data_IF_442580276781
#
_entry.id   IF_442580276781
#
_cell.length_a   1.000
_cell.length_b   1.000
_cell.length_c   1.000
_cell.angle_alpha   90.00
_cell.angle_beta   90.00
_cell.angle_gamma   90.00
#
_symmetry.space_group_name_H-M   'P 1'
#
loop_
_entity.id
_entity.type
_entity.pdbx_description
1 polymer ?
#
# COMPACT_ATOMS: atom_id res chain seq x y z
N UNK A 1 -24.78 -4.17 -22.78
CA UNK A 1 -24.49 -5.23 -23.13
C UNK A 1 -24.00 -5.89 -21.57
N UNK A 2 -24.24 -7.22 -21.70
CA UNK A 2 -24.25 -7.77 -20.18
C UNK A 2 -22.57 -8.45 -20.60
N UNK A 3 -22.40 -7.74 -21.89
CA UNK A 3 -20.46 -8.91 -21.89
C UNK A 3 -19.58 -8.51 -21.22
N UNK A 4 -19.60 -6.97 -20.02
CA UNK A 4 -18.98 -6.81 -18.86
C UNK A 4 -18.79 -7.86 -17.43
N UNK A 5 -19.96 -8.88 -17.34
CA UNK A 5 -20.20 -10.05 -16.35
C UNK A 5 -19.09 -10.65 -16.82
N UNK A 6 -18.23 -11.18 -18.31
CA UNK A 6 -17.61 -12.29 -18.65
C UNK A 6 -16.16 -11.84 -19.01
N UNK A 7 -16.15 -10.35 -18.43
CA UNK A 7 -14.30 -10.00 -18.43
C UNK A 7 -14.20 -10.99 -17.72
N UNK A 8 -12.93 -11.86 -17.96
CA UNK A 8 -11.77 -12.07 -17.13
C UNK A 8 -11.02 -11.12 -16.37
N UNK A 9 -11.25 -11.49 -15.33
CA UNK A 9 -10.57 -10.38 -13.84
C UNK A 9 -9.13 -10.57 -14.38
N UNK A 10 -8.12 -9.12 -15.09
CA UNK A 10 -7.07 -9.30 -14.99
C UNK A 10 -6.11 -10.37 -14.42
N UNK A 11 -5.28 -11.15 -14.55
CA UNK A 11 -4.41 -11.59 -13.73
C UNK A 11 -2.83 -10.20 -12.82
N UNK A 12 -3.51 -9.63 -12.30
CA UNK A 12 -2.41 -8.45 -11.33
C UNK A 12 -0.97 -9.54 -11.07
N UNK A 13 -0.22 -8.92 -11.80
CA UNK A 13 1.28 -9.80 -11.20
C UNK A 13 1.29 -9.89 -10.01
N UNK A 14 2.05 -10.18 -9.27
CA UNK A 14 2.26 -10.59 -7.44
C UNK A 14 3.41 -9.61 -7.33
N UNK A 15 4.34 -9.46 -8.63
CA UNK A 15 5.33 -8.69 -8.39
C UNK A 15 6.49 -9.07 -9.68
N UNK A 16 7.46 -7.92 -9.95
CA UNK A 16 8.13 -8.55 -11.46
C UNK A 16 9.64 -7.47 -11.01
N UNK A 17 10.77 -8.36 -11.37
CA UNK A 17 11.75 -8.24 -11.03
C UNK A 17 12.28 -7.39 -12.51
N UNK A 18 12.76 -6.18 -12.35
CA UNK A 18 13.06 -5.82 -13.57
C UNK A 18 14.29 -5.59 -13.76
N UNK A 19 15.23 -4.70 -13.03
CA UNK A 19 16.75 -4.94 -13.40
C UNK A 19 17.21 -5.67 -11.99
N UNK A 20 18.76 -5.66 -11.96
CA UNK A 20 18.98 -6.50 -10.78
C UNK A 20 19.00 -4.90 -9.45
N UNK A 21 18.73 -5.97 -8.29
CA UNK A 21 18.69 -4.75 -7.17
C UNK A 21 17.13 -3.82 -7.26
N UNK A 22 16.19 -4.14 -8.92
CA UNK A 22 15.02 -3.26 -8.71
C UNK A 22 13.89 -4.33 -8.88
N UNK A 23 12.74 -4.24 -7.90
CA UNK A 23 11.48 -5.33 -7.79
C UNK A 23 10.25 -4.11 -7.30
N UNK A 24 9.60 -4.41 -8.56
CA UNK A 24 7.92 -4.32 -8.72
C UNK A 24 7.33 -4.94 -7.73
N UNK A 25 6.58 -4.56 -6.65
CA UNK A 25 5.65 -5.38 -5.84
C UNK A 25 4.36 -5.14 -5.73
N UNK A 26 3.62 -5.29 -5.98
CA UNK A 26 2.15 -5.79 -6.12
C UNK A 26 1.28 -6.30 -5.02
N UNK A 27 0.79 -5.78 -3.96
CA UNK A 27 -0.15 -6.04 -3.11
C UNK A 27 -1.71 -5.79 -2.63
N UNK A 28 -2.32 -6.80 -1.96
CA UNK A 28 -3.74 -6.48 -2.28
C UNK A 28 -4.53 -6.66 -1.09
N UNK A 29 -4.87 -6.36 0.15
CA UNK A 29 -5.12 -6.69 1.20
C UNK A 29 -6.83 -6.30 1.77
N UNK A 30 -7.88 -7.09 1.94
CA UNK A 30 -8.60 -7.29 2.46
C UNK A 30 -8.84 -6.77 4.29
N UNK A 31 -9.02 -5.49 4.23
CA UNK A 31 -9.42 -5.11 5.82
C UNK A 31 -10.57 -5.18 5.72
N UNK A 32 -11.13 -4.63 7.29
CA UNK A 32 -12.43 -4.49 7.56
C UNK A 32 -12.98 -3.70 6.74
N UNK A 33 -12.59 -1.68 7.03
CA UNK A 33 -13.23 -0.83 6.51
C UNK A 33 -12.73 -1.09 5.01
N UNK A 34 -12.36 -1.92 4.16
CA UNK A 34 -12.70 -1.73 2.62
C UNK A 34 -11.31 -2.59 1.89
N UNK A 35 -11.03 -3.14 0.65
CA UNK A 35 -9.67 -3.48 -0.25
C UNK A 35 -9.05 -2.36 -0.17
N UNK A 36 -7.54 -2.29 0.51
CA UNK A 36 -6.23 -1.71 -0.09
C UNK A 36 -5.28 -2.53 -1.45
N UNK A 37 -5.07 -1.83 -2.10
CA UNK A 37 -3.87 -2.10 -3.20
C UNK A 37 -3.09 -1.38 -3.08
N UNK A 38 -2.04 -2.03 -3.21
CA UNK A 38 -0.27 -0.96 -2.88
C UNK A 38 0.61 -1.52 -4.21
N UNK A 39 1.01 -0.84 -4.91
CA UNK A 39 2.19 -0.94 -6.14
C UNK A 39 3.09 -0.13 -5.42
N UNK A 40 4.47 -0.97 -5.39
CA UNK A 40 6.18 -0.07 -4.95
C UNK A 40 6.96 -0.77 -5.72
N UNK A 41 7.86 0.20 -5.71
CA UNK A 41 9.11 0.22 -6.33
C UNK A 41 9.76 -0.06 -5.20
N UNK A 42 10.59 -1.40 -5.18
CA UNK A 42 11.81 -1.39 -3.95
C UNK A 42 13.26 -1.22 -4.91
N UNK A 43 13.95 -1.08 -4.25
CA UNK A 43 15.37 -1.12 -4.72
C UNK A 43 16.47 -0.64 -3.65
N UNK A 44 17.08 -2.01 -3.28
CA UNK A 44 17.93 -2.09 -2.50
C UNK A 44 17.46 -2.10 -1.01
N UNK A 45 16.40 -2.97 -0.78
CA UNK A 45 15.61 -3.14 0.13
C UNK A 45 14.72 -1.31 0.61
N UNK A 46 14.69 -0.71 0.45
CA UNK A 46 14.32 0.42 0.17
C UNK A 46 13.01 1.11 -0.69
N UNK A 47 12.18 1.81 -0.36
CA UNK A 47 10.75 1.98 -1.03
C UNK A 47 10.77 3.22 -1.89
N UNK A 48 11.28 2.64 -3.52
CA UNK A 48 11.66 4.18 -4.28
C UNK A 48 10.24 4.50 -4.65
N UNK A 49 9.39 3.86 -5.37
CA UNK A 49 8.12 4.81 -5.25
C UNK A 49 7.02 3.69 -4.81
N UNK A 50 5.77 4.05 -4.02
CA UNK A 50 4.46 3.42 -3.54
C UNK A 50 2.93 4.30 -4.36
N UNK A 51 2.54 3.58 -4.38
CA UNK A 51 1.07 3.80 -4.54
C UNK A 51 0.13 2.97 -3.32
N UNK A 52 -0.78 3.87 -3.01
CA UNK A 52 -1.46 2.92 -2.32
C UNK A 52 -3.27 3.15 -2.71
N UNK A 53 -3.89 2.30 -3.06
CA UNK A 53 -5.63 2.85 -3.93
C UNK A 53 -6.23 1.39 -3.27
N UNK A 54 -7.49 1.58 -3.49
CA UNK A 54 -8.29 0.66 -3.02
C UNK A 54 -10.13 1.61 -2.59
N UNK A 55 -11.27 1.02 -2.62
CA UNK A 55 -12.10 1.00 -1.76
C UNK A 55 -12.48 1.53 -0.67
N UNK A 56 -11.33 1.35 0.34
CA UNK A 56 -11.27 2.03 1.61
C UNK A 56 -11.61 3.54 1.72
N UNK A 57 -11.85 3.79 3.39
CA UNK A 57 -12.17 5.46 3.59
C UNK A 57 -10.59 5.89 4.12
N UNK A 58 -10.73 6.74 3.75
CA UNK A 58 -9.30 7.86 4.90
C UNK A 58 -9.64 9.20 4.75
N UNK A 59 -9.89 9.48 6.31
CA UNK A 59 -10.15 11.21 6.34
C UNK A 59 -8.94 11.79 6.96
N UNK A 60 -8.68 13.41 6.91
CA UNK A 60 -9.22 14.07 5.33
C UNK A 60 -8.37 12.97 4.00
N UNK A 61 -8.70 13.41 2.70
CA UNK A 61 -8.93 12.57 1.77
C UNK A 61 -7.19 13.17 1.10
N UNK A 62 -6.66 13.76 1.34
CA UNK A 62 -5.40 14.35 0.90
C UNK A 62 -4.29 13.60 2.23
N UNK A 63 -4.52 13.25 3.31
CA UNK A 63 -3.61 12.22 4.04
C UNK A 63 -3.22 11.05 3.00
N UNK A 64 -3.99 10.61 1.82
CA UNK A 64 -3.09 9.38 1.28
C UNK A 64 -2.31 9.72 0.32
N UNK A 65 -2.16 10.92 -0.42
CA UNK A 65 -0.95 11.34 -0.73
C UNK A 65 0.09 11.63 0.18
N UNK A 66 -0.11 11.98 1.54
CA UNK A 66 0.80 12.36 2.25
C UNK A 66 1.46 10.81 2.91
N UNK A 67 0.47 9.66 3.40
CA UNK A 67 1.09 8.71 3.51
C UNK A 67 2.27 8.31 2.68
N UNK A 68 1.30 8.28 1.62
CA UNK A 68 2.89 7.84 0.12
C UNK A 68 3.84 8.04 0.22
N UNK A 69 3.51 9.81 0.35
CA UNK A 69 5.10 10.57 0.55
C UNK A 69 6.39 10.39 1.66
N UNK A 70 5.13 9.66 3.08
CA UNK A 70 6.05 9.56 3.99
C UNK A 70 7.11 8.03 4.31
N UNK A 71 6.71 6.72 3.31
CA UNK A 71 6.65 5.78 3.08
C UNK A 71 7.81 5.81 2.33
N UNK A 72 7.71 6.59 1.31
CA UNK A 72 8.77 6.99 -0.11
C UNK A 72 9.83 7.23 0.69
N UNK A 73 11.43 6.48 0.30
CA UNK A 73 12.44 6.51 0.32
C UNK A 73 12.63 5.77 1.94
N UNK A 74 12.08 5.11 2.19
CA UNK A 74 12.35 4.64 2.97
C UNK A 74 12.68 3.16 3.47
N UNK A 75 13.51 2.15 4.59
CA UNK A 75 13.60 0.90 4.48
C UNK A 75 12.58 -0.05 4.40
N UNK A 76 11.96 -1.03 3.69
CA UNK A 76 10.95 -2.03 3.54
C UNK A 76 10.94 -3.02 4.63
N UNK A 77 11.02 -2.52 6.16
CA UNK A 77 10.98 -3.30 7.58
C UNK A 77 9.89 -2.83 8.27
N UNK A 78 9.18 -3.82 8.17
CA UNK A 78 7.94 -3.96 8.93
C UNK A 78 7.85 -2.92 10.09
N UNK A 79 8.60 -3.22 11.21
CA UNK A 79 8.65 -2.06 12.22
C UNK A 79 8.52 -0.60 12.28
N UNK A 80 9.57 -0.64 11.29
CA UNK A 80 10.14 1.09 10.78
C UNK A 80 8.95 1.70 10.18
N UNK A 81 8.41 0.93 9.02
CA UNK A 81 7.06 1.18 8.62
C UNK A 81 5.65 1.57 9.23
N UNK A 82 5.55 0.92 10.10
CA UNK A 82 4.46 0.88 10.97
C UNK A 82 4.76 1.86 11.64
N UNK A 83 5.85 2.20 12.77
CA UNK A 83 6.03 3.11 13.46
C UNK A 83 5.78 4.45 12.58
N UNK A 84 5.87 4.35 11.44
CA UNK A 84 5.70 5.74 10.50
C UNK A 84 4.27 5.95 10.29
N UNK A 85 3.88 4.61 9.79
CA UNK A 85 2.48 4.78 9.52
C UNK A 85 1.65 5.19 10.89
N UNK A 86 1.69 5.21 12.22
CA UNK A 86 1.14 5.52 13.46
C UNK A 86 1.32 6.94 13.59
N UNK A 87 2.65 7.39 13.59
CA UNK A 87 2.79 8.95 13.46
C UNK A 87 2.12 9.77 12.86
N UNK A 88 2.01 9.01 11.37
CA UNK A 88 1.62 9.81 10.37
C UNK A 88 -0.29 10.05 11.06
N UNK A 89 -0.61 9.42 11.28
CA UNK A 89 -1.69 8.90 11.63
C UNK A 89 -1.74 9.99 13.14
N UNK A 90 -1.21 9.92 14.05
CA UNK A 90 -1.06 10.55 15.05
C UNK A 90 -1.08 12.40 15.00
N UNK A 91 -0.18 12.43 13.70
CA UNK A 91 0.17 13.85 13.55
C UNK A 91 -0.74 14.33 12.55
N UNK A 92 -1.35 13.79 11.88
CA UNK A 92 -2.59 14.32 11.21
C UNK A 92 -4.15 14.18 11.30
N UNK A 93 -4.03 13.75 12.78
CA UNK A 93 -5.32 13.02 12.90
C UNK A 93 -6.48 12.16 11.71
N UNK A 94 -5.68 10.95 11.25
CA UNK A 94 -6.10 10.98 10.29
C UNK A 94 -6.99 9.36 10.82
N UNK A 95 -8.53 9.62 10.15
CA UNK A 95 -9.11 8.81 10.58
C UNK A 95 -9.44 7.64 9.25
N UNK A 96 -9.54 6.35 9.45
CA UNK A 96 -9.78 5.56 8.48
C UNK A 96 -10.84 4.16 9.35
N UNK A 97 -11.90 4.57 9.41
CA UNK A 97 -13.03 3.58 9.85
C UNK A 97 -12.41 1.92 9.63
N UNK A 98 -12.23 0.95 10.12
CA UNK A 98 -11.72 -0.66 10.42
C UNK A 98 -10.72 -0.94 9.44
N UNK A 99 -9.59 0.21 9.22
CA UNK A 99 -8.56 0.35 8.28
C UNK A 99 -7.58 0.70 9.28
N UNK A 100 -6.36 -0.26 9.47
CA UNK A 100 -5.45 0.00 10.75
C UNK A 100 -3.90 -0.06 10.06
N UNK A 101 -3.19 0.32 10.68
CA UNK A 101 -1.68 0.54 10.08
C UNK A 101 -0.98 -1.07 9.39
N UNK A 102 -1.26 -1.89 10.90
CA UNK A 102 -1.09 -3.68 9.96
C UNK A 102 -1.82 -3.58 8.44
N UNK A 103 -2.69 -3.23 8.36
CA UNK A 103 -4.10 -3.55 7.22
C UNK A 103 -2.44 -2.99 6.06
N UNK A 104 -1.72 -1.94 5.87
CA UNK A 104 -1.21 -1.09 5.02
C UNK A 104 -0.27 -2.18 4.82
N UNK A 105 0.14 -2.35 6.10
CA UNK A 105 2.07 -3.50 5.44
C UNK A 105 1.61 -4.40 5.16
N UNK A 106 0.20 -5.34 5.18
CA UNK A 106 -0.22 -6.59 4.95
C UNK A 106 -0.68 -6.11 3.17
N UNK A 107 -0.93 -5.07 2.68
CA UNK A 107 -0.96 -4.62 1.16
C UNK A 107 0.43 -4.76 0.59
N UNK A 108 0.80 -4.06 1.88
CA UNK A 108 2.57 -3.91 0.86
C UNK A 108 3.10 -5.02 1.07
N UNK A 109 2.69 -6.30 1.33
CA UNK A 109 3.31 -7.54 1.76
C UNK A 109 4.79 -7.72 2.38
N UNK A 110 4.95 -6.57 3.57
CA UNK A 110 6.02 -6.48 4.42
C UNK A 110 6.19 -7.55 5.17
N UNK A 111 7.10 -8.39 5.02
CA UNK A 111 7.08 -9.50 5.87
C UNK A 111 7.91 -9.01 7.29
N UNK A 112 8.66 -9.78 8.13
CA UNK A 112 9.36 -9.68 9.45
C UNK A 112 10.87 -9.50 9.44
#
# INVERSE_FOLDING_TARGET
SPAFLFKKTPRIPKGVKIKEGVEIIYGIHKAKGGLIRAAQEVKERRINEIGLSGDFTMYPKDCLEGLEKELKGNVRKKSLLNSKIEKFYDKRKVQSPGVESEDFLKAMKVEE
#
